data_IF_895107329606
#
_entry.id   IF_895107329606
#
_cell.length_a   1.000
_cell.length_b   1.000
_cell.length_c   1.000
_cell.angle_alpha   90.00
_cell.angle_beta   90.00
_cell.angle_gamma   90.00
#
_symmetry.space_group_name_H-M   'P 1'
#
loop_
_entity.id
_entity.type
_entity.pdbx_description
1 polymer ?
#
# COMPACT_ATOMS: atom_id res chain seq x y z
N UNK A 1 -4.50 -3.15 24.11
CA UNK A 1 -5.41 -2.13 22.98
C UNK A 1 -5.57 -0.85 23.00
N UNK A 2 -4.94 -0.38 21.65
CA UNK A 2 -4.97 1.29 21.25
C UNK A 2 -6.08 0.93 20.97
N UNK A 3 -6.39 2.31 21.16
CA UNK A 3 -7.35 2.82 20.90
C UNK A 3 -7.50 4.36 19.90
N UNK A 4 -7.90 4.16 18.85
CA UNK A 4 -7.47 4.99 17.64
C UNK A 4 -8.43 6.16 18.09
N UNK A 5 -7.45 7.41 17.99
CA UNK A 5 -7.83 8.99 18.17
C UNK A 5 -8.72 9.84 17.01
N UNK A 6 -9.83 9.89 17.44
CA UNK A 6 -10.67 10.56 15.97
C UNK A 6 -11.57 11.90 16.82
N UNK A 7 -11.88 12.34 15.75
CA UNK A 7 -12.72 13.57 15.98
C UNK A 7 -13.82 13.02 16.71
N UNK A 8 -14.72 11.73 16.23
CA UNK A 8 -15.52 11.52 17.53
C UNK A 8 -15.56 11.34 18.96
N UNK A 9 -14.28 10.96 19.12
CA UNK A 9 -14.10 10.67 20.48
C UNK A 9 -13.00 11.27 21.27
N UNK A 10 -12.52 12.50 20.55
CA UNK A 10 -11.57 13.55 21.09
C UNK A 10 -11.98 13.90 22.53
N UNK A 11 -13.15 14.02 22.40
CA UNK A 11 -13.79 14.40 23.87
C UNK A 11 -14.10 13.45 24.94
N UNK A 12 -13.82 12.20 24.64
CA UNK A 12 -13.46 11.34 25.87
C UNK A 12 -12.25 11.22 26.26
N UNK A 13 -10.95 11.99 25.72
CA UNK A 13 -9.72 11.89 26.52
C UNK A 13 -10.30 12.88 27.63
N UNK A 14 -9.95 12.15 28.82
CA UNK A 14 -9.66 12.70 30.43
C UNK A 14 -9.00 13.70 30.62
N UNK A 15 -7.53 13.83 30.24
CA UNK A 15 -6.54 14.45 30.32
C UNK A 15 -6.52 15.31 29.35
N UNK A 16 -6.54 17.35 29.61
CA UNK A 16 -7.52 18.26 29.21
C UNK A 16 -6.01 18.44 28.25
N UNK A 17 -5.15 18.60 28.72
CA UNK A 17 -3.02 18.46 27.62
C UNK A 17 -3.49 17.71 26.69
N UNK A 18 -3.53 16.44 27.38
CA UNK A 18 -3.54 15.24 25.92
C UNK A 18 -5.04 15.32 25.01
N UNK A 19 -5.86 16.24 25.24
CA UNK A 19 -7.13 16.10 24.32
C UNK A 19 -6.47 17.30 23.70
N UNK A 20 -6.27 18.46 23.96
CA UNK A 20 -5.89 19.48 23.55
C UNK A 20 -4.39 19.12 22.27
N UNK A 21 -3.46 18.36 22.80
CA UNK A 21 -3.01 17.99 21.91
C UNK A 21 -3.16 17.07 20.84
N UNK A 22 -3.98 15.87 21.06
CA UNK A 22 -4.68 15.46 20.02
C UNK A 22 -5.66 16.53 18.87
N UNK A 23 -5.86 17.18 19.19
CA UNK A 23 -7.03 17.99 18.41
C UNK A 23 -5.99 18.48 16.87
N UNK A 24 -4.62 18.42 17.10
CA UNK A 24 -3.55 18.90 16.44
C UNK A 24 -3.98 18.20 14.98
N UNK A 25 -4.21 16.64 15.16
CA UNK A 25 -4.24 15.44 13.99
C UNK A 25 -5.90 15.25 13.90
N UNK A 26 -6.87 15.72 14.66
CA UNK A 26 -7.81 15.89 13.98
C UNK A 26 -8.55 16.60 13.53
N UNK A 27 -7.70 17.99 13.82
CA UNK A 27 -7.54 19.45 12.51
C UNK A 27 -7.11 19.00 10.93
N UNK A 28 -6.04 18.17 11.13
CA UNK A 28 -5.18 17.67 10.35
C UNK A 28 -6.34 16.93 8.83
N UNK A 29 -6.93 16.18 10.01
CA UNK A 29 -7.77 15.22 9.35
C UNK A 29 -9.29 15.68 8.63
N UNK A 30 -10.02 16.81 9.78
CA UNK A 30 -10.85 17.36 9.06
C UNK A 30 -10.54 18.37 7.91
N UNK A 31 -9.40 18.96 7.84
CA UNK A 31 -8.95 19.60 6.52
C UNK A 31 -8.65 18.58 5.34
N UNK A 32 -8.39 17.68 5.67
CA UNK A 32 -8.25 16.31 4.35
C UNK A 32 -9.63 16.35 4.12
N UNK A 33 -10.14 15.69 4.99
CA UNK A 33 -11.71 15.48 4.33
C UNK A 33 -12.78 16.01 3.94
N UNK A 34 -12.36 18.25 4.30
CA UNK A 34 -12.90 19.14 3.10
C UNK A 34 -12.36 19.30 2.02
N UNK A 35 -10.74 19.21 1.62
CA UNK A 35 -10.75 18.94 0.52
C UNK A 35 -11.06 17.70 -0.10
N UNK A 36 -11.15 16.37 0.15
CA UNK A 36 -11.75 15.25 -0.44
C UNK A 36 -12.87 16.11 -1.13
N UNK A 37 -14.09 16.24 0.13
CA UNK A 37 -15.04 17.19 -0.28
C UNK A 37 -15.51 18.28 -1.49
N UNK A 38 -14.23 18.95 -1.58
CA UNK A 38 -13.99 20.22 -2.96
C UNK A 38 -14.05 19.25 -4.08
N UNK A 39 -13.40 18.09 -4.03
CA UNK A 39 -13.51 17.25 -5.37
C UNK A 39 -15.01 16.76 -6.13
N UNK A 40 -15.95 16.55 -4.83
CA UNK A 40 -17.51 16.95 -5.22
C UNK A 40 -17.57 15.06 -4.67
N UNK A 41 -16.94 14.61 -4.14
CA UNK A 41 -16.74 13.19 -3.94
C UNK A 41 -17.34 12.96 -2.36
N UNK A 42 -18.16 12.29 -2.30
CA UNK A 42 -18.86 11.94 -1.27
C UNK A 42 -17.65 11.01 -0.18
N UNK A 43 -17.36 10.99 1.23
CA UNK A 43 -17.30 9.72 1.67
C UNK A 43 -18.84 9.38 2.15
N UNK A 44 -18.23 7.47 2.34
CA UNK A 44 -19.29 6.69 2.50
C UNK A 44 -19.53 6.44 4.41
N UNK A 45 -20.27 5.37 4.63
CA UNK A 45 -20.20 4.96 6.21
C UNK A 45 -18.73 4.14 6.36
N UNK A 46 -18.66 4.21 7.64
CA UNK A 46 -16.94 3.47 7.99
C UNK A 46 -17.65 1.93 8.24
N UNK A 47 -17.02 0.77 7.56
CA UNK A 47 -17.73 0.11 7.03
C UNK A 47 -16.29 -1.08 7.94
N UNK A 48 -15.61 -0.67 8.37
CA UNK A 48 -14.32 -1.22 9.72
C UNK A 48 -15.01 -2.60 9.74
N UNK A 49 -16.18 -2.53 10.44
CA UNK A 49 -17.04 -3.87 11.58
C UNK A 49 -17.21 -4.82 10.12
N UNK A 50 -17.73 -4.67 8.95
CA UNK A 50 -17.81 -5.52 7.99
C UNK A 50 -16.84 -6.03 7.83
N UNK A 51 -15.66 -5.16 7.06
CA UNK A 51 -14.46 -5.82 6.68
C UNK A 51 -13.57 -6.50 8.08
N UNK A 52 -13.54 -6.42 8.92
CA UNK A 52 -13.47 -7.08 10.00
C UNK A 52 -13.90 -8.43 10.24
N UNK A 53 -15.38 -8.73 9.63
CA UNK A 53 -16.06 -9.98 10.05
C UNK A 53 -15.66 -10.91 8.86
N UNK A 54 -15.35 -10.54 7.54
CA UNK A 54 -14.52 -10.79 5.99
C UNK A 54 -13.58 -11.35 6.49
N UNK A 55 -12.66 -10.71 7.12
CA UNK A 55 -11.28 -10.89 7.63
C UNK A 55 -11.43 -12.50 8.26
N UNK A 56 -12.23 -12.37 9.10
CA UNK A 56 -12.28 -13.10 10.61
C UNK A 56 -12.60 -14.68 9.28
N UNK A 57 -13.82 -14.63 8.69
CA UNK A 57 -14.61 -15.66 7.54
C UNK A 57 -12.97 -15.79 7.17
N UNK A 58 -12.20 -15.32 6.18
CA UNK A 58 -11.02 -16.18 5.87
C UNK A 58 -10.32 -16.77 6.38
N UNK A 59 -10.05 -16.10 7.29
CA UNK A 59 -9.47 -17.12 8.66
C UNK A 59 -9.40 -18.06 9.12
N UNK A 60 -10.86 -18.24 9.21
CA UNK A 60 -11.65 -19.72 9.68
C UNK A 60 -11.20 -20.97 8.10
N UNK A 61 -11.55 -20.06 6.98
CA UNK A 61 -11.11 -21.12 5.88
C UNK A 61 -9.86 -21.40 5.58
N UNK A 62 -9.15 -20.42 6.27
CA UNK A 62 -7.54 -21.11 6.55
C UNK A 62 -6.83 -20.29 4.99
N UNK A 63 -7.06 -19.39 4.77
CA UNK A 63 -6.52 -18.07 4.05
C UNK A 63 -5.14 -17.56 4.76
N UNK A 64 -4.11 -17.37 3.89
CA UNK A 64 -2.66 -17.43 4.19
C UNK A 64 -2.56 -15.60 4.48
N UNK A 65 -2.70 -15.20 5.92
CA UNK A 65 -2.42 -13.75 6.00
C UNK A 65 -0.99 -13.26 6.09
N UNK A 66 -0.73 -12.12 5.23
CA UNK A 66 0.47 -11.42 5.39
C UNK A 66 0.60 -9.98 6.03
N UNK A 67 1.93 -9.67 6.38
CA UNK A 67 2.25 -8.18 6.60
C UNK A 67 1.17 -7.69 7.86
N UNK A 68 0.82 -8.36 9.05
CA UNK A 68 0.14 -7.39 9.92
C UNK A 68 -1.92 -7.92 9.67
N UNK A 69 -1.82 -8.90 8.86
CA UNK A 69 -3.12 -9.08 7.41
C UNK A 69 -3.78 -8.24 6.57
N UNK A 70 -2.11 -7.49 5.99
CA UNK A 70 -2.95 -6.67 4.95
C UNK A 70 -2.69 -7.06 3.41
N UNK A 71 -2.49 -8.17 3.60
CA UNK A 71 -2.14 -8.98 2.50
C UNK A 71 -2.44 -10.25 2.77
N UNK A 72 -3.58 -11.08 1.97
CA UNK A 72 -3.95 -12.42 1.71
C UNK A 72 -3.93 -13.16 0.41
N UNK A 73 -3.36 -14.41 0.89
CA UNK A 73 -3.18 -15.11 -0.74
C UNK A 73 -3.81 -16.67 0.00
N UNK A 74 -4.43 -17.57 -0.90
CA UNK A 74 -4.91 -18.77 -1.55
C UNK A 74 -3.58 -19.93 -1.69
N UNK A 75 -3.00 -20.01 -2.65
CA UNK A 75 -2.22 -20.70 -3.05
C UNK A 75 -0.66 -20.28 -3.71
N UNK A 76 -0.60 -19.44 -4.20
CA UNK A 76 0.44 -18.44 -4.95
C UNK A 76 0.29 -17.33 -4.60
N UNK A 77 1.98 -16.59 -5.06
CA UNK A 77 2.10 -15.10 -4.91
C UNK A 77 3.38 -14.85 -5.81
N UNK A 78 3.43 -14.08 -6.60
CA UNK A 78 4.63 -13.93 -6.90
C UNK A 78 5.82 -12.87 -6.08
N UNK A 79 6.72 -13.59 -6.16
CA UNK A 79 8.53 -12.85 -5.79
C UNK A 79 8.19 -11.68 -5.49
N UNK A 80 7.94 -10.94 -6.25
CA UNK A 80 7.80 -9.44 -6.60
C UNK A 80 6.92 -9.09 -5.70
N UNK A 81 5.85 -9.69 -6.06
CA UNK A 81 5.08 -9.24 -4.22
C UNK A 81 5.19 -9.61 -3.45
N UNK A 82 6.01 -10.33 -2.88
CA UNK A 82 6.56 -10.49 -1.38
C UNK A 82 7.30 -9.43 -1.45
N UNK A 83 8.73 -9.14 -2.25
CA UNK A 83 9.37 -8.04 -2.18
C UNK A 83 8.93 -6.97 -2.47
N UNK A 84 7.68 -6.51 -2.45
CA UNK A 84 7.07 -4.85 -2.68
C UNK A 84 6.62 -4.81 -0.97
N UNK A 85 6.28 -5.64 -0.16
CA UNK A 85 6.02 -5.40 1.45
C UNK A 85 7.01 -4.28 2.07
N UNK A 86 8.20 -4.47 1.75
CA UNK A 86 9.75 -3.52 1.97
C UNK A 86 9.95 -2.60 0.91
N UNK A 87 9.86 -2.72 -0.46
CA UNK A 87 9.99 -1.70 -1.69
C UNK A 87 11.87 -2.48 -1.52
N UNK A 88 12.39 -3.29 -0.73
CA UNK A 88 14.01 -3.32 -0.41
C UNK A 88 14.42 -4.24 -1.80
N UNK A 89 15.35 -3.44 -2.89
CA UNK A 89 15.80 -3.78 -4.16
C UNK A 89 14.92 -3.74 -5.07
N UNK A 90 14.10 -3.08 -4.83
CA UNK A 90 13.28 -3.48 -5.98
C UNK A 90 12.62 -2.09 -6.46
N UNK A 91 13.27 -2.04 -8.07
CA UNK A 91 12.78 -0.82 -9.41
C UNK A 91 11.55 -1.33 -10.04
N UNK A 92 11.00 0.19 -10.23
CA UNK A 92 10.43 0.19 -11.10
C UNK A 92 9.94 1.06 -12.40
N UNK A 93 10.19 1.27 -13.07
CA UNK A 93 10.50 2.27 -14.29
C UNK A 93 9.67 2.51 -15.45
N UNK A 94 9.81 3.54 -16.35
CA UNK A 94 8.45 3.39 -17.20
C UNK A 94 9.62 4.26 -18.33
N UNK A 95 9.60 3.78 -19.76
CA UNK A 95 9.88 4.50 -21.05
C UNK A 95 9.43 5.86 -21.40
N UNK A 96 7.63 5.73 -21.28
CA UNK A 96 7.14 7.09 -21.28
C UNK A 96 5.91 6.73 -20.64
N UNK A 97 4.83 7.55 -20.69
CA UNK A 97 3.51 7.68 -20.06
C UNK A 97 2.25 7.82 -21.36
N UNK A 98 2.86 7.64 -22.86
CA UNK A 98 1.94 7.18 -23.48
C UNK A 98 1.30 5.94 -23.68
N UNK A 99 -0.48 6.02 -23.75
CA UNK A 99 -1.18 5.39 -23.54
C UNK A 99 -2.07 5.33 -24.74
N UNK A 100 -2.22 4.18 -25.41
CA UNK A 100 -3.87 3.83 -26.22
C UNK A 100 -5.13 3.96 -25.85
N UNK A 101 -4.78 3.94 -24.57
CA UNK A 101 -6.42 3.85 -23.59
C UNK A 101 -6.32 5.33 -22.90
N UNK A 102 -7.84 5.21 -22.52
CA UNK A 102 -8.23 6.38 -21.91
C UNK A 102 -9.20 6.13 -20.78
N UNK A 103 -8.02 5.27 -19.88
CA UNK A 103 -9.36 4.91 -18.23
C UNK A 103 -9.64 5.85 -17.77
N UNK A 104 -10.75 5.81 -17.36
CA UNK A 104 -11.50 7.24 -16.53
C UNK A 104 -10.65 7.09 -14.62
N UNK A 105 -10.10 5.89 -14.72
CA UNK A 105 -9.68 5.34 -13.38
C UNK A 105 -7.92 5.59 -13.46
N UNK A 106 -7.72 6.13 -14.46
CA UNK A 106 -5.93 5.79 -14.42
C UNK A 106 -4.83 6.74 -13.57
N UNK A 107 -4.15 6.26 -12.94
CA UNK A 107 -2.85 6.92 -12.39
C UNK A 107 -1.81 7.23 -12.75
N UNK A 108 -1.99 7.07 -14.26
CA UNK A 108 -0.47 7.50 -15.19
C UNK A 108 -0.69 8.90 -14.99
N UNK A 109 -1.87 9.92 -15.27
CA UNK A 109 -1.25 11.46 -15.23
C UNK A 109 -1.10 11.66 -13.77
N UNK A 110 -1.42 10.46 -12.83
CA UNK A 110 -0.35 11.06 -11.48
C UNK A 110 1.10 11.42 -11.04
N UNK A 111 1.41 10.71 -12.15
CA UNK A 111 2.80 10.91 -12.51
C UNK A 111 3.68 11.98 -12.61
N UNK A 112 4.77 12.09 -11.99
CA UNK A 112 5.62 13.13 -11.92
C UNK A 112 6.11 13.66 -13.94
N UNK A 113 5.81 14.73 -14.06
CA UNK A 113 6.23 15.37 -15.19
C UNK A 113 5.47 14.71 -16.16
N UNK A 114 4.06 14.31 -15.92
CA UNK A 114 3.19 13.63 -16.51
C UNK A 114 2.88 14.27 -18.12
N UNK A 115 2.85 15.68 -18.52
CA UNK A 115 2.79 16.31 -19.83
C UNK A 115 4.14 16.20 -20.64
N UNK A 116 4.97 15.88 -20.13
CA UNK A 116 6.67 16.04 -20.78
C UNK A 116 6.33 14.69 -21.24
N UNK A 117 6.15 13.21 -20.65
CA UNK A 117 6.41 11.92 -20.90
C UNK A 117 5.31 11.52 -21.54
N UNK A 118 4.33 11.94 -21.80
CA UNK A 118 3.27 11.98 -22.81
C UNK A 118 3.90 11.83 -24.26
N UNK A 119 4.78 13.17 -24.05
CA UNK A 119 5.24 13.24 -25.72
C UNK A 119 7.05 13.04 -25.92
N UNK A 120 7.28 12.62 -24.86
CA UNK A 120 8.98 12.05 -24.62
C UNK A 120 9.37 10.66 -24.17
N UNK A 121 10.13 10.21 -24.22
CA UNK A 121 10.56 8.75 -24.05
C UNK A 121 11.81 9.12 -22.97
N UNK A 122 12.18 8.39 -21.65
CA UNK A 122 13.86 8.04 -20.88
C UNK A 122 14.83 7.23 -21.70
N UNK A 123 15.37 7.46 -21.22
CA UNK A 123 16.71 6.37 -21.68
C UNK A 123 17.18 5.58 -20.69
N UNK A 124 16.04 4.88 -20.55
CA UNK A 124 15.75 3.43 -19.40
C UNK A 124 17.47 2.44 -19.36
N UNK A 125 18.20 2.58 -20.41
CA UNK A 125 19.30 1.76 -20.69
C UNK A 125 20.51 3.36 -19.82
N UNK A 126 20.70 4.11 -19.85
CA UNK A 126 21.01 4.80 -19.19
C UNK A 126 20.88 4.46 -18.10
N UNK A 127 20.10 5.10 -17.49
CA UNK A 127 19.35 5.36 -16.10
C UNK A 127 19.42 4.16 -15.29
N UNK A 128 19.03 2.77 -15.94
CA UNK A 128 19.62 1.50 -15.13
C UNK A 128 21.01 1.31 -15.64
N UNK A 129 21.90 1.49 -16.08
CA UNK A 129 23.53 1.67 -16.03
C UNK A 129 23.73 2.40 -14.94
N UNK A 130 23.05 3.13 -14.55
CA UNK A 130 23.44 3.90 -13.24
C UNK A 130 22.92 3.75 -11.99
N UNK A 131 21.67 2.83 -12.20
CA UNK A 131 21.27 2.54 -10.62
C UNK A 131 22.11 1.05 -10.55
N UNK A 132 22.38 0.16 -11.41
CA UNK A 132 23.63 -1.15 -11.00
C UNK A 132 24.76 -0.33 -10.84
N UNK A 133 25.07 0.53 -11.15
CA UNK A 133 26.40 1.17 -10.47
C UNK A 133 26.61 1.84 -9.49
N UNK A 134 25.58 2.47 -9.15
CA UNK A 134 25.84 3.30 -7.91
C UNK A 134 24.42 2.98 -6.87
N UNK A 135 23.24 2.25 -6.86
CA UNK A 135 22.17 2.30 -6.44
C UNK A 135 22.22 1.13 -6.05
N UNK A 136 21.33 0.62 -5.22
CA UNK A 136 21.70 -1.08 -4.07
C UNK A 136 21.06 -1.70 -5.15
N UNK A 137 21.67 -3.03 -4.07
CA UNK A 137 21.53 -4.36 -5.27
C UNK A 137 20.36 -4.56 -5.72
N UNK A 138 20.03 -4.62 -6.77
CA UNK A 138 18.88 -4.62 -7.72
C UNK A 138 18.45 -6.68 -7.90
N UNK A 139 16.97 -6.43 -7.13
CA UNK A 139 16.70 -8.31 -6.82
C UNK A 139 15.27 -8.80 -8.13
N UNK A 140 14.50 -6.83 -8.02
CA UNK A 140 13.60 -6.93 -8.67
C UNK A 140 13.21 -5.96 -9.52
N UNK A 141 13.09 -6.20 -10.91
CA UNK A 141 13.02 -4.75 -11.27
C UNK A 141 11.80 -4.93 -12.87
N UNK A 142 10.61 -3.78 -12.47
CA UNK A 142 9.28 -3.75 -13.54
C UNK A 142 9.74 -2.60 -14.48
N UNK A 143 8.63 -2.69 -15.98
CA UNK A 143 8.88 -2.42 -16.10
C UNK A 143 7.24 -1.59 -16.47
N UNK A 144 6.90 -0.43 -16.42
CA UNK A 144 5.19 0.04 -16.43
C UNK A 144 5.17 1.63 -17.09
N UNK A 145 4.01 2.00 -16.65
CA UNK A 145 4.00 3.29 -17.20
C UNK A 145 2.64 3.65 -18.48
N UNK A 146 2.44 4.30 -18.86
CA UNK A 146 1.52 3.66 -20.04
C UNK A 146 1.67 3.02 -20.92
N UNK A 147 1.90 2.75 -22.05
CA UNK A 147 1.45 1.23 -22.28
C UNK A 147 3.19 0.71 -22.90
N UNK A 148 4.21 0.29 -22.40
CA UNK A 148 5.05 -0.79 -22.64
C UNK A 148 5.18 -0.76 -24.17
N UNK A 149 4.47 -1.20 -24.57
CA UNK A 149 4.62 -1.92 -25.87
C UNK A 149 4.27 -1.11 -26.72
N UNK A 150 3.89 0.05 -26.67
CA UNK A 150 4.23 1.40 -28.07
C UNK A 150 5.99 1.41 -27.94
N UNK A 151 6.39 1.38 -27.43
CA UNK A 151 7.89 1.17 -27.14
C UNK A 151 8.60 -0.13 -27.16
N UNK A 152 8.63 -0.86 -28.01
CA UNK A 152 9.09 -2.41 -28.23
C UNK A 152 10.44 -2.26 -28.14
N UNK A 153 11.12 -1.28 -28.79
CA UNK A 153 13.03 -1.40 -28.88
C UNK A 153 13.63 -0.97 -27.63
N UNK A 154 13.10 -0.35 -27.02
CA UNK A 154 13.71 0.57 -25.49
C UNK A 154 12.79 -0.29 -24.41
N UNK A 155 11.71 -1.26 -24.55
CA UNK A 155 11.26 -2.60 -23.52
C UNK A 155 12.22 -3.60 -23.52
N UNK A 156 12.57 -4.18 -25.18
CA UNK A 156 13.47 -5.06 -24.98
C UNK A 156 15.19 -4.95 -24.67
N UNK A 157 15.55 -3.61 -25.06
CA UNK A 157 16.66 -3.20 -24.41
C UNK A 157 16.84 -3.43 -23.16
N UNK A 158 16.18 -3.09 -22.41
CA UNK A 158 15.90 -2.37 -21.05
C UNK A 158 15.90 -4.10 -20.09
N UNK A 159 15.17 -5.26 -20.67
CA UNK A 159 15.54 -6.44 -19.85
C UNK A 159 16.48 -6.69 -20.67
N UNK A 160 17.28 -6.63 -21.80
CA UNK A 160 18.28 -7.88 -22.29
C UNK A 160 19.34 -7.42 -21.74
N UNK A 161 19.61 -5.69 -21.00
CA UNK A 161 20.91 -4.89 -20.15
C UNK A 161 20.54 -5.55 -18.80
N UNK A 162 19.27 -5.53 -18.37
CA UNK A 162 19.12 -6.34 -17.23
C UNK A 162 19.36 -8.06 -17.10
N UNK A 163 18.98 -8.83 -17.97
CA UNK A 163 19.60 -10.10 -17.78
C UNK A 163 21.15 -10.33 -18.65
N UNK A 164 21.47 -9.37 -18.95
CA UNK A 164 23.24 -9.79 -18.75
C UNK A 164 23.99 -8.93 -17.48
N UNK A 165 23.33 -7.59 -16.87
CA UNK A 165 24.01 -6.96 -16.21
C UNK A 165 23.82 -7.59 -14.71
N UNK A 166 22.22 -8.01 -14.73
CA UNK A 166 21.65 -8.59 -13.22
C UNK A 166 21.42 -9.73 -13.63
N UNK A 167 21.68 -10.74 -13.99
CA UNK A 167 20.73 -12.31 -14.60
C UNK A 167 19.77 -12.79 -13.42
N UNK A 168 20.08 -12.52 -12.05
CA UNK A 168 19.40 -13.36 -11.11
C UNK A 168 18.01 -12.07 -10.61
N UNK A 169 18.12 -10.93 -11.56
CA UNK A 169 16.67 -10.17 -10.96
C UNK A 169 15.55 -10.97 -11.69
N UNK A 170 14.83 -10.54 -11.28
CA UNK A 170 13.16 -10.82 -11.41
C UNK A 170 12.73 -9.66 -12.28
N UNK A 171 12.59 -9.94 -13.40
CA UNK A 171 12.06 -8.75 -14.40
C UNK A 171 10.58 -9.23 -14.84
N UNK A 172 10.70 -7.97 -14.87
CA UNK A 172 8.34 -8.02 -15.01
C UNK A 172 7.84 -6.87 -16.51
N UNK A 173 7.23 -7.04 -16.52
CA UNK A 173 6.17 -5.98 -17.40
C UNK A 173 4.72 -5.95 -17.12
N UNK A 174 4.55 -4.72 -17.34
CA UNK A 174 2.78 -4.19 -17.04
C UNK A 174 1.90 -4.17 -18.63
N UNK A 175 1.28 -4.32 -18.89
CA UNK A 175 0.90 -4.41 -20.20
C UNK A 175 -1.15 -4.45 -20.50
N UNK A 176 -1.48 -3.68 -21.18
CA UNK A 176 -2.80 -3.98 -21.67
C UNK A 176 -2.95 -5.10 -22.58
N UNK A 177 -1.78 -5.86 -23.02
CA UNK A 177 -1.63 -7.10 -23.96
C UNK A 177 -2.23 -6.55 -25.09
N UNK A 178 -2.83 -5.41 -26.31
CA UNK A 178 -3.58 -5.11 -26.90
C UNK A 178 -1.77 -5.29 -27.92
N UNK A 179 -0.99 -4.98 -28.00
CA UNK A 179 0.14 -5.38 -29.01
C UNK A 179 0.60 -6.33 -28.70
N UNK A 180 0.48 -7.12 -27.92
CA UNK A 180 1.29 -8.47 -27.84
C UNK A 180 0.80 -9.60 -28.88
N UNK A 181 1.70 -10.32 -29.82
CA UNK A 181 1.91 -11.00 -30.30
C UNK A 181 2.96 -12.30 -30.18
N UNK A 182 2.60 -13.51 -31.18
CA UNK A 182 3.74 -14.38 -30.32
C UNK A 182 5.11 -13.95 -31.29
N UNK A 183 5.84 -13.16 -31.84
CA UNK A 183 7.21 -12.74 -32.13
C UNK A 183 7.37 -11.86 -31.13
N UNK A 184 6.71 -10.82 -30.39
CA UNK A 184 7.14 -10.15 -29.10
C UNK A 184 7.04 -10.99 -27.83
N UNK A 185 6.35 -12.02 -27.82
CA UNK A 185 6.28 -12.81 -26.73
C UNK A 185 7.82 -13.82 -27.02
N UNK A 186 8.53 -14.33 -28.20
CA UNK A 186 9.77 -14.80 -28.23
C UNK A 186 10.55 -14.00 -27.96
N UNK A 187 10.62 -12.59 -28.44
CA UNK A 187 11.38 -11.31 -28.03
C UNK A 187 11.66 -11.23 -26.30
N UNK A 188 10.32 -11.43 -25.72
CA UNK A 188 10.18 -11.19 -24.41
C UNK A 188 10.95 -12.34 -23.85
N UNK A 189 11.00 -13.39 -24.06
CA UNK A 189 12.16 -14.56 -23.44
C UNK A 189 13.12 -14.38 -23.66
N UNK A 190 13.56 -14.04 -24.78
CA UNK A 190 14.74 -14.11 -25.48
C UNK A 190 15.49 -13.18 -24.66
N UNK A 191 14.97 -11.86 -24.17
CA UNK A 191 14.90 -10.73 -23.45
C UNK A 191 15.37 -11.17 -21.86
N UNK A 192 14.45 -12.34 -21.64
CA UNK A 192 14.85 -12.91 -20.32
C UNK A 192 13.93 -12.10 -19.11
N UNK A 193 12.94 -11.89 -20.13
CA UNK A 193 11.61 -11.29 -19.35
C UNK A 193 10.96 -12.58 -17.98
N UNK A 194 10.78 -12.33 -16.34
CA UNK A 194 10.12 -13.61 -16.25
C UNK A 194 8.86 -13.46 -15.71
N UNK A 195 7.95 -12.39 -15.58
CA UNK A 195 6.80 -12.20 -14.98
C UNK A 195 5.81 -11.11 -16.04
N UNK A 196 5.31 -11.21 -16.62
CA UNK A 196 3.84 -10.65 -17.23
C UNK A 196 2.96 -10.47 -16.74
N UNK A 197 2.03 -9.07 -16.19
CA UNK A 197 1.03 -9.09 -15.70
C UNK A 197 0.41 -7.93 -16.57
N UNK A 198 -1.28 -8.92 -16.57
CA UNK A 198 -2.27 -8.04 -17.81
C UNK A 198 -2.75 -7.27 -16.66
N UNK A 199 -3.63 -6.03 -17.20
CA UNK A 199 -5.18 -5.64 -16.87
C UNK A 199 -5.97 -5.37 -18.03
N UNK A 200 -6.79 -6.49 -17.46
CA UNK A 200 -7.80 -6.82 -18.24
C UNK A 200 -9.19 -5.69 -18.08
N UNK A 201 -9.56 -5.19 -18.95
CA UNK A 201 -10.70 -3.75 -18.76
C UNK A 201 -12.29 -4.36 -18.66
N UNK A 202 -12.69 -4.40 -17.58
CA UNK A 202 -14.07 -4.76 -17.33
C UNK A 202 -15.09 -4.69 -18.56
N UNK A 203 -15.00 -3.00 -18.78
CA UNK A 203 -15.40 -2.25 -19.47
C UNK A 203 -15.43 -2.17 -21.02
N UNK A 204 -14.64 -2.94 -21.40
CA UNK A 204 -14.10 -3.41 -23.24
C UNK A 204 -15.36 -4.57 -23.11
N UNK A 205 -15.84 -3.88 -24.70
CA UNK A 205 -16.92 -5.30 -25.13
C UNK A 205 -16.20 -6.67 -25.17
N UNK A 206 -16.76 -7.36 -25.27
CA UNK A 206 -17.16 -9.08 -24.83
C UNK A 206 -15.99 -9.75 -25.49
N UNK A 207 -15.67 -9.22 -26.91
CA UNK A 207 -15.07 -9.68 -28.04
C UNK A 207 -13.55 -9.42 -27.39
N UNK A 208 -12.86 -7.92 -27.22
CA UNK A 208 -11.91 -7.42 -26.71
C UNK A 208 -11.26 -8.11 -25.33
N UNK A 209 -12.17 -8.49 -24.53
CA UNK A 209 -11.94 -8.84 -23.33
C UNK A 209 -11.25 -10.67 -23.66
N UNK A 210 -12.04 -11.12 -24.57
CA UNK A 210 -11.92 -12.60 -25.40
C UNK A 210 -10.20 -12.71 -25.96
N UNK A 211 -9.78 -11.42 -26.68
CA UNK A 211 -8.70 -11.41 -27.34
C UNK A 211 -7.65 -11.44 -26.10
N UNK A 212 -7.94 -10.53 -24.86
CA UNK A 212 -7.13 -10.32 -24.11
C UNK A 212 -6.85 -11.93 -23.52
N UNK A 213 -7.76 -12.41 -23.07
CA UNK A 213 -7.74 -14.03 -22.57
C UNK A 213 -6.95 -14.96 -23.33
N UNK A 214 -7.23 -14.53 -25.04
CA UNK A 214 -6.12 -15.52 -25.95
C UNK A 214 -4.95 -15.22 -26.01
N UNK A 215 -4.18 -13.78 -25.89
CA UNK A 215 -3.10 -13.39 -25.55
C UNK A 215 -2.49 -13.89 -23.95
N UNK A 216 -3.17 -13.44 -23.26
CA UNK A 216 -2.94 -13.92 -21.55
C UNK A 216 -2.49 -15.44 -22.18
N UNK A 217 -3.32 -16.93 -22.29
CA UNK A 217 -3.15 -18.08 -22.67
C UNK A 217 -1.52 -18.18 -23.46
N UNK A 218 -1.63 -17.60 -24.26
CA UNK A 218 -0.51 -17.54 -25.38
C UNK A 218 0.99 -17.05 -24.65
N UNK A 219 0.66 -16.41 -23.81
CA UNK A 219 1.33 -15.62 -22.78
C UNK A 219 2.83 -16.76 -22.36
N UNK A 220 1.89 -18.11 -21.78
CA UNK A 220 2.36 -18.97 -21.14
C UNK A 220 3.25 -19.75 -21.80
N UNK A 221 3.63 -19.92 -23.15
CA UNK A 221 4.45 -20.87 -24.26
C UNK A 221 5.24 -20.08 -23.44
N UNK A 222 5.76 -18.91 -23.03
CA UNK A 222 6.82 -17.94 -23.49
C UNK A 222 7.52 -17.43 -22.15
N UNK A 223 6.70 -17.03 -21.24
CA UNK A 223 6.90 -16.22 -20.20
C UNK A 223 6.93 -17.38 -18.57
N UNK A 224 7.49 -17.25 -18.09
CA UNK A 224 7.38 -18.72 -16.68
C UNK A 224 6.52 -18.29 -15.82
N UNK A 225 6.15 -16.88 -15.43
CA UNK A 225 4.89 -16.17 -14.99
C UNK A 225 4.23 -15.42 -15.57
N UNK A 226 2.87 -15.81 -15.86
CA UNK A 226 2.29 -15.12 -16.45
C UNK A 226 0.81 -15.08 -15.32
N UNK A 227 0.27 -13.43 -15.23
CA UNK A 227 -0.13 -13.31 -14.49
C UNK A 227 -1.48 -12.06 -14.46
N UNK A 228 -2.37 -11.70 -13.86
CA UNK A 228 -3.37 -10.71 -14.07
C UNK A 228 -3.36 -9.61 -12.83
N UNK A 229 -3.55 -8.56 -13.06
CA UNK A 229 -4.00 -7.08 -12.16
C UNK A 229 -4.48 -6.59 -12.34
N UNK A 230 -5.64 -6.25 -11.37
CA UNK A 230 -7.26 -6.11 -11.10
C UNK A 230 -7.37 -4.93 -10.28
N UNK A 231 -7.81 -3.62 -10.71
CA UNK A 231 -8.25 -2.94 -9.18
C UNK A 231 -10.06 -3.87 -9.31
N UNK A 232 -10.44 -3.95 -8.13
CA UNK A 232 -11.84 -5.04 -8.13
C UNK A 232 -12.75 -3.61 -7.73
N UNK A 233 -13.87 -3.50 -8.68
CA UNK A 233 -14.94 -2.27 -9.01
C UNK A 233 -15.67 -2.44 -8.10
N UNK A 234 -16.00 -1.55 -7.46
CA UNK A 234 -17.66 -1.87 -6.67
C UNK A 234 -18.88 -2.18 -7.55
N UNK A 235 -19.62 -3.51 -7.82
CA UNK A 235 -20.33 -3.68 -8.13
C UNK A 235 -20.50 -4.95 -9.00
N UNK A 236 -18.84 -4.77 -9.24
CA UNK A 236 -17.80 -6.20 -10.23
C UNK A 236 -17.85 -7.59 -9.89
N UNK A 237 -18.56 -7.81 -8.52
CA UNK A 237 -18.26 -8.91 -7.74
C UNK A 237 -18.99 -10.65 -9.05
N UNK A 238 -19.52 -10.28 -9.57
CA UNK A 238 -20.02 -11.15 -10.26
C UNK A 238 -19.14 -11.74 -11.39
N UNK A 239 -19.03 -10.47 -11.85
CA UNK A 239 -18.16 -10.40 -13.35
C UNK A 239 -16.54 -10.46 -12.77
N UNK A 240 -16.33 -10.40 -11.99
CA UNK A 240 -14.99 -11.12 -10.76
C UNK A 240 -14.69 -12.56 -11.21
N UNK A 241 -15.92 -13.01 -10.76
CA UNK A 241 -15.50 -14.54 -10.40
C UNK A 241 -15.64 -15.45 -11.38
N UNK A 242 -16.41 -14.89 -12.90
CA UNK A 242 -16.27 -15.36 -14.10
C UNK A 242 -14.23 -15.25 -14.47
N UNK A 243 -14.49 -13.87 -14.51
CA UNK A 243 -12.70 -13.62 -14.73
C UNK A 243 -11.77 -15.09 -13.97
N UNK A 244 -11.89 -14.71 -12.36
CA UNK A 244 -11.01 -15.74 -11.90
C UNK A 244 -10.92 -17.24 -12.06
N UNK A 245 -12.78 -17.85 -12.70
CA UNK A 245 -12.38 -19.15 -13.59
C UNK A 245 -12.22 -18.81 -14.58
N UNK A 246 -12.20 -18.15 -15.39
CA UNK A 246 -11.54 -18.02 -17.12
C UNK A 246 -10.08 -18.28 -16.99
N UNK A 247 -9.60 -17.65 -15.79
CA UNK A 247 -7.61 -17.25 -15.50
C UNK A 247 -7.34 -18.62 -14.85
N UNK A 248 -8.29 -19.55 -14.12
CA UNK A 248 -8.07 -20.72 -13.58
C UNK A 248 -8.06 -21.69 -14.74
N UNK A 249 -8.84 -21.67 -15.37
CA UNK A 249 -9.23 -22.84 -16.41
C UNK A 249 -8.04 -22.34 -17.36
N UNK A 250 -6.86 -21.13 -17.91
CA UNK A 250 -6.22 -20.98 -18.53
C UNK A 250 -4.78 -21.59 -17.71
N UNK A 251 -5.12 -21.43 -16.62
CA UNK A 251 -4.01 -21.76 -16.23
C UNK A 251 -2.26 -21.26 -15.75
N UNK A 252 -2.84 -20.13 -15.41
CA UNK A 252 -1.91 -19.13 -15.78
C UNK A 252 -1.15 -18.83 -13.99
N UNK A 253 -0.38 -18.05 -13.60
CA UNK A 253 0.36 -18.19 -12.19
C UNK A 253 -0.90 -17.69 -10.94
N UNK A 254 -1.39 -16.46 -11.51
CA UNK A 254 -2.21 -15.74 -10.54
C UNK A 254 -2.88 -14.43 -11.08
N UNK A 255 -3.75 -14.00 -9.71
CA UNK A 255 -4.30 -12.88 -10.15
C UNK A 255 -3.83 -11.74 -8.78
N UNK A 256 -3.38 -10.51 -8.51
CA UNK A 256 -3.55 -9.66 -7.66
C UNK A 256 -4.89 -8.81 -7.70
N UNK A 257 -5.85 -9.14 -6.89
CA UNK A 257 -7.32 -8.48 -6.28
C UNK A 257 -6.25 -6.97 -5.47
N UNK A 258 -7.09 -5.64 -5.98
CA UNK A 258 -6.37 -4.40 -5.61
C UNK A 258 -7.72 -3.57 -5.08
N UNK A 259 -7.65 -3.12 -4.25
CA UNK A 259 -8.43 -1.66 -3.76
C UNK A 259 -8.59 -0.44 -4.66
N UNK A 260 -9.81 -0.23 -5.54
CA UNK A 260 -10.42 0.34 -6.72
C UNK A 260 -10.02 1.98 -5.80
N UNK A 261 -9.09 2.60 -6.20
CA UNK A 261 -9.23 4.07 -5.79
C UNK A 261 -9.68 4.96 -7.32
N UNK A 262 -9.97 6.17 -6.68
CA UNK A 262 -9.98 7.71 -6.99
C UNK A 262 -8.85 8.37 -7.58
N UNK A 263 -8.42 8.66 -8.66
CA UNK A 263 -6.77 9.16 -9.25
C UNK A 263 -7.02 10.85 -8.82
N UNK A 264 -8.03 11.44 -8.65
CA UNK A 264 -8.11 13.00 -8.40
C UNK A 264 -8.03 13.49 -9.76
N UNK A 265 -8.42 13.18 -10.90
CA UNK A 265 -8.34 13.71 -12.25
C UNK A 265 -9.74 13.65 -13.14
N UNK A 266 -10.75 13.07 -12.58
CA UNK A 266 -11.79 12.37 -12.93
C UNK A 266 -13.42 12.54 -12.44
N UNK A 267 -13.16 13.40 -11.07
CA UNK A 267 -14.45 13.42 -10.35
C UNK A 267 -15.63 12.88 -10.79
N UNK A 268 -16.45 13.62 -11.82
CA UNK A 268 -17.49 13.68 -12.74
C UNK A 268 -17.72 12.10 -12.95
N UNK A 269 -17.28 11.43 -13.22
CA UNK A 269 -17.42 9.99 -13.95
C UNK A 269 -17.22 9.45 -12.54
N UNK A 270 -16.81 9.56 -11.41
CA UNK A 270 -16.82 8.83 -10.43
C UNK A 270 -18.37 8.95 -10.08
N UNK A 271 -18.43 9.94 -9.63
CA UNK A 271 -20.03 10.76 -9.16
C UNK A 271 -21.11 10.29 -10.43
N UNK A 272 -21.16 10.03 -10.85
CA UNK A 272 -21.81 9.65 -11.95
C UNK A 272 -22.52 7.94 -11.97
N UNK A 273 -21.05 7.38 -11.58
CA UNK A 273 -20.96 5.60 -11.44
C UNK A 273 -21.57 5.17 -9.84
N UNK A 274 -21.98 6.62 -9.09
CA UNK A 274 -22.27 6.47 -7.86
C UNK A 274 -20.96 6.50 -6.90
N UNK A 275 -19.84 6.05 -7.36
CA UNK A 275 -18.84 5.81 -6.15
C UNK A 275 -18.69 6.64 -5.21
N UNK A 276 -18.24 6.48 -3.48
CA UNK A 276 -17.74 7.10 -2.33
C UNK A 276 -16.64 6.83 -1.92
N UNK A 277 -15.94 7.23 -1.41
CA UNK A 277 -14.46 7.29 -0.86
C UNK A 277 -14.54 6.86 0.14
N UNK A 278 -14.19 5.96 1.07
CA UNK A 278 -14.05 4.47 1.56
C UNK A 278 -13.89 5.78 3.30
N UNK A 279 -13.84 5.28 4.03
CA UNK A 279 -14.01 5.90 5.71
C UNK A 279 -13.89 5.25 6.57
N UNK A 280 -12.91 5.14 7.17
CA UNK A 280 -11.78 6.92 7.46
C UNK A 280 -10.79 5.94 5.72
N UNK A 281 -10.59 7.21 5.10
CA UNK A 281 -9.48 7.05 3.80
C UNK A 281 -8.35 6.12 4.17
N UNK A 282 -7.76 6.64 4.99
CA UNK A 282 -6.42 6.03 5.63
C UNK A 282 -6.33 5.47 6.98
N UNK A 283 -5.35 5.00 7.52
CA UNK A 283 -5.23 4.68 8.53
C UNK A 283 -4.21 5.74 9.51
N UNK A 284 -3.35 6.24 8.97
CA UNK A 284 -2.44 7.48 9.23
C UNK A 284 -2.80 8.25 7.68
N UNK A 285 -2.98 9.52 8.41
CA UNK A 285 -2.60 9.85 6.94
C UNK A 285 -0.89 10.68 6.77
N UNK A 286 -0.44 10.86 5.70
CA UNK A 286 0.51 10.45 5.13
C UNK A 286 0.64 10.92 3.42
N UNK A 287 2.06 11.85 3.16
CA UNK A 287 1.87 11.57 1.73
C UNK A 287 2.50 10.73 0.75
N UNK A 288 1.76 9.85 0.94
CA UNK A 288 2.62 7.95 0.16
C UNK A 288 2.93 8.80 -1.30
N UNK A 289 3.92 7.85 -1.46
CA UNK A 289 4.94 8.08 -3.30
C UNK A 289 3.93 7.06 -3.87
N UNK A 290 2.45 6.23 -3.23
CA UNK A 290 2.15 5.68 -4.38
C UNK A 290 1.21 6.63 -4.96
N UNK A 291 1.37 7.11 -6.11
CA UNK A 291 0.58 7.46 -6.98
C UNK A 291 -1.38 7.02 -7.29
N UNK A 292 -1.34 5.85 -6.43
CA UNK A 292 -3.35 5.72 -6.02
C UNK A 292 -3.47 6.89 -5.64
N UNK A 293 -4.42 7.05 -5.72
CA UNK A 293 -5.58 8.51 -4.75
C UNK A 293 -6.32 7.58 -3.81
N UNK A 294 -7.71 8.28 -3.92
CA UNK A 294 -8.19 8.54 -2.77
C UNK A 294 -9.05 6.34 -3.03
N UNK A 295 -9.20 5.70 -1.86
CA UNK A 295 -9.71 4.04 -1.90
C UNK A 295 -11.71 4.64 -2.32
N UNK A 296 -11.97 3.38 -2.86
CA UNK A 296 -13.33 3.87 -3.23
C UNK A 296 -13.73 2.81 -2.21
N UNK A 297 -15.26 2.97 -1.60
CA UNK A 297 -15.68 1.94 -0.71
C UNK A 297 -16.29 0.70 -1.25
N UNK A 298 -16.50 0.27 -0.58
CA UNK A 298 -17.01 -1.56 -0.74
C UNK A 298 -15.97 -2.27 -1.46
N UNK A 299 -15.01 -1.81 -2.57
CA UNK A 299 -14.05 -2.06 -3.27
C UNK A 299 -13.05 -3.72 -2.80
N UNK A 300 -12.97 -2.79 -1.11
CA UNK A 300 -12.04 -3.80 -0.48
C UNK A 300 -13.06 -5.07 -0.12
N UNK A 301 -14.26 -4.88 -0.04
CA UNK A 301 -15.21 -5.79 0.68
C UNK A 301 -15.34 -6.72 -0.42
N UNK A 302 -15.44 -6.41 -1.55
CA UNK A 302 -15.71 -7.74 -2.86
C UNK A 302 -13.89 -8.35 -3.16
N UNK A 303 -12.91 -7.12 -3.36
CA UNK A 303 -11.75 -8.09 -3.08
C UNK A 303 -11.80 -9.42 -1.72
N UNK A 304 -12.32 -9.00 -1.07
CA UNK A 304 -12.34 -10.04 0.18
C UNK A 304 -13.64 -11.10 0.28
N UNK A 305 -14.55 -10.89 -0.37
CA UNK A 305 -15.17 -11.91 -0.66
C UNK A 305 -14.70 -12.84 -2.20
N UNK A 306 -14.07 -12.05 -3.39
CA UNK A 306 -13.24 -12.78 -3.89
C UNK A 306 -12.69 -13.65 -3.85
N UNK A 307 -11.60 -13.42 -2.15
CA UNK A 307 -11.04 -14.14 -1.80
C UNK A 307 -11.57 -15.32 -1.59
N UNK A 308 -12.50 -15.11 -0.39
CA UNK A 308 -13.67 -16.06 -0.17
C UNK A 308 -14.18 -17.10 -0.90
N UNK A 309 -14.38 -16.82 -2.02
CA UNK A 309 -14.79 -17.63 -2.97
C UNK A 309 -13.67 -18.51 -3.76
N UNK A 310 -12.53 -17.78 -3.62
CA UNK A 310 -11.27 -18.76 -4.83
C UNK A 310 -10.79 -19.54 -3.44
N UNK A 311 -11.00 -19.80 -2.20
CA UNK A 311 -10.94 -20.50 -1.48
C UNK A 311 -11.90 -21.58 -1.37
N UNK A 312 -13.42 -21.08 -1.50
CA UNK A 312 -14.33 -22.14 -1.58
C UNK A 312 -14.22 -23.18 -2.55
N UNK A 313 -13.99 -22.59 -3.68
CA UNK A 313 -14.03 -23.52 -5.23
C UNK A 313 -12.82 -23.92 -5.33
N UNK A 314 -11.60 -24.08 -4.72
CA UNK A 314 -10.22 -24.76 -4.22
C UNK A 314 -9.70 -23.94 -5.75
N UNK A 315 -9.97 -22.91 -6.26
CA UNK A 315 -8.64 -22.75 -7.49
C UNK A 315 -7.28 -22.62 -7.41
N UNK A 316 -7.14 -23.51 -8.57
CA UNK A 316 -5.40 -23.95 -8.75
C UNK A 316 -4.59 -22.42 -8.55
N UNK A 317 -5.05 -20.93 -9.53
CA UNK A 317 -5.09 -19.86 -9.41
C UNK A 317 -4.67 -19.23 -8.47
N UNK A 318 -3.38 -18.72 -7.85
CA UNK A 318 -3.18 -17.48 -7.34
C UNK A 318 -3.60 -16.53 -7.31
N UNK A 319 -4.58 -16.41 -6.17
CA UNK A 319 -5.71 -15.40 -5.73
C UNK A 319 -4.67 -14.69 -4.44
N UNK A 320 -4.18 -13.66 -4.32
CA UNK A 320 -3.26 -12.20 -3.97
C UNK A 320 -4.46 -11.47 -4.00
N UNK A 321 -5.02 -10.70 -2.60
CA UNK A 321 -5.54 -9.41 -1.69
C UNK A 321 -4.39 -8.63 -1.72
N UNK A 322 -3.88 -7.90 -1.95
CA UNK A 322 -3.26 -6.80 -1.87
C UNK A 322 -4.02 -5.10 -1.46
N UNK A 323 -3.46 -4.96 0.03
CA UNK A 323 -4.69 -3.89 0.47
C UNK A 323 -3.52 -2.41 -0.14
N UNK A 324 -4.44 -1.55 0.21
CA UNK A 324 -3.95 -0.04 -0.36
C UNK A 324 -2.66 0.04 0.80
N UNK A 325 -3.27 -0.46 2.19
CA UNK A 325 -2.25 -0.29 3.66
C UNK A 325 -1.17 -1.20 3.32
N UNK A 326 -1.24 -1.75 2.47
CA UNK A 326 0.15 -2.93 2.30
C UNK A 326 0.86 -2.22 1.32
N UNK A 327 1.10 -1.84 0.33
CA UNK A 327 1.45 -0.65 -0.41
C UNK A 327 2.31 0.31 0.38
N UNK A 328 1.26 1.06 1.19
CA UNK A 328 1.44 2.40 1.95
C UNK A 328 2.68 2.27 3.10
N UNK A 329 2.58 0.91 3.52
CA UNK A 329 3.88 0.74 4.55
C UNK A 329 4.72 0.00 4.39
N UNK A 330 4.95 -0.12 3.37
CA UNK A 330 6.41 -0.52 2.12
C UNK A 330 7.27 1.05 2.17
N UNK A 331 6.59 1.97 2.11
CA UNK A 331 7.16 3.46 1.76
C UNK A 331 7.64 3.56 3.54
N UNK A 332 6.74 3.10 4.21
CA UNK A 332 7.15 3.53 5.70
C UNK A 332 8.16 2.70 6.41
N UNK A 333 8.42 1.67 6.04
CA UNK A 333 9.91 0.61 5.89
C UNK A 333 10.90 1.65 5.41
N UNK A 334 10.63 1.82 4.07
CA UNK A 334 11.96 2.42 3.48
C UNK A 334 12.53 3.96 4.22
N UNK A 335 11.62 4.79 4.40
CA UNK A 335 11.86 5.88 5.43
C UNK A 335 12.61 5.63 6.23
N UNK A 336 11.94 4.50 7.24
CA UNK A 336 12.07 4.34 8.88
C UNK A 336 13.37 3.46 8.74
N UNK A 337 13.21 2.54 8.12
CA UNK A 337 14.27 1.21 8.32
C UNK A 337 15.77 2.00 8.31
N UNK A 338 17.05 1.61 9.64
CA UNK A 338 17.81 1.98 9.68
C UNK A 338 18.40 3.28 9.83
N UNK A 339 17.16 4.15 9.96
CA UNK A 339 17.79 5.56 10.39
C UNK A 339 17.99 5.54 12.18
N UNK A 340 19.21 6.15 12.50
CA UNK A 340 19.51 6.93 13.69
C UNK A 340 18.29 7.65 14.31
N UNK A 341 18.09 7.62 15.31
CA UNK A 341 16.51 8.31 16.03
C UNK A 341 17.09 7.95 17.41
N UNK A 342 16.20 9.07 18.45
CA UNK A 342 16.37 9.06 19.51
C UNK A 342 15.92 7.42 20.66
N UNK A 343 16.96 7.40 21.50
CA UNK A 343 16.60 5.90 21.78
C UNK A 343 14.81 5.89 22.81
N UNK A 344 14.52 6.81 22.92
CA UNK A 344 12.86 6.30 23.12
C UNK A 344 11.95 6.31 21.66
N UNK A 345 12.47 6.43 20.92
CA UNK A 345 11.66 5.56 19.55
C UNK A 345 11.34 4.04 19.33
N UNK A 346 10.78 3.53 19.56
CA UNK A 346 10.34 2.27 19.00
C UNK A 346 10.20 2.05 17.60
N UNK A 347 11.03 1.10 16.72
CA UNK A 347 10.47 0.75 15.48
C UNK A 347 9.15 -0.87 15.46
N UNK A 348 8.12 0.02 14.89
CA UNK A 348 7.29 -1.17 14.68
C UNK A 348 7.30 -2.24 13.73
N UNK A 349 7.41 -3.19 14.24
CA UNK A 349 7.43 -4.79 13.01
C UNK A 349 5.71 -4.61 12.52
N UNK A 350 4.95 -3.99 13.08
CA UNK A 350 3.34 -4.02 12.69
C UNK A 350 3.12 -3.15 11.56
N UNK A 351 3.65 -1.82 11.39
CA UNK A 351 3.29 -0.45 10.72
C UNK A 351 4.41 -0.04 10.28
N UNK A 352 5.55 -0.22 10.76
CA UNK A 352 6.85 0.42 10.40
C UNK A 352 7.37 1.93 10.98
N UNK A 353 6.02 2.37 11.27
CA UNK A 353 6.47 4.21 12.02
C UNK A 353 7.44 3.76 13.23
N UNK A 354 7.85 4.60 13.73
CA UNK A 354 8.58 4.94 14.94
C UNK A 354 7.64 5.19 15.66
N UNK A 355 7.30 4.55 17.37
CA UNK A 355 6.57 4.74 17.92
C UNK A 355 7.33 5.28 19.31
N UNK A 356 6.51 5.99 20.11
CA UNK A 356 6.73 6.46 21.41
C UNK A 356 5.38 6.68 22.33
N UNK A 357 5.59 7.09 23.50
CA UNK A 357 4.64 6.87 24.27
C UNK A 357 4.68 8.22 25.17
N UNK A 358 3.39 8.98 25.28
CA UNK A 358 3.42 10.44 25.86
C UNK A 358 2.60 10.42 26.93
N UNK A 359 2.99 11.06 28.22
CA UNK A 359 1.83 11.41 29.32
C UNK A 359 2.19 12.35 29.51
N UNK A 360 0.36 13.36 29.74
CA UNK A 360 0.29 14.68 29.84
C UNK A 360 -0.27 15.23 31.14
N UNK A 361 0.29 17.15 31.35
CA UNK A 361 -0.22 17.14 32.56
C UNK A 361 0.12 16.86 33.99
N UNK A 362 -0.94 16.66 34.84
CA UNK A 362 -1.11 16.13 36.09
C UNK A 362 -0.58 14.80 36.42
N UNK A 363 -0.48 13.99 34.67
CA UNK A 363 -0.25 12.18 34.88
C UNK A 363 1.68 12.29 35.18
N UNK A 364 2.12 13.78 34.62
CA UNK A 364 3.58 13.05 34.67
C UNK A 364 4.19 12.99 35.95
N UNK A 365 3.61 13.93 36.80
CA UNK A 365 4.35 13.49 38.20
C UNK A 365 4.14 12.36 38.78
N UNK A 366 2.94 11.48 38.67
CA UNK A 366 2.51 10.10 39.09
C UNK A 366 3.63 9.24 38.34
N UNK A 367 3.72 9.84 36.81
CA UNK A 367 4.39 8.48 36.23
C UNK A 367 6.14 8.67 36.60
N UNK A 368 6.36 10.06 36.66
CA UNK A 368 7.76 10.55 37.42
C UNK A 368 8.49 9.59 38.60
N UNK A 369 7.82 9.78 39.66
CA UNK A 369 7.69 8.64 40.65
C UNK A 369 7.98 7.60 41.03
N UNK A 370 6.92 6.54 39.21
CA UNK A 370 7.17 5.32 39.52
C UNK A 370 8.72 4.95 38.62
N UNK A 371 9.25 5.73 37.48
CA UNK A 371 9.93 5.77 36.50
C UNK A 371 11.66 6.47 37.41
N UNK A 372 11.01 6.55 38.61
CA UNK A 372 12.66 6.94 40.10
C UNK A 372 12.93 5.30 40.47
N UNK A 373 11.59 5.31 41.11
CA UNK A 373 11.04 4.04 41.67
C UNK A 373 12.34 2.76 40.93
N UNK A 374 11.88 2.67 39.79
CA UNK A 374 12.21 1.56 38.66
C UNK A 374 13.40 2.40 37.89
N UNK A 375 14.38 2.95 38.31
CA UNK A 375 15.34 3.45 37.57
C UNK A 375 15.11 3.76 36.30
N UNK A 376 14.11 4.20 35.73
CA UNK A 376 14.10 4.22 34.63
C UNK A 376 14.72 5.88 34.16
N UNK A 377 15.86 5.79 33.92
CA UNK A 377 16.60 7.11 32.84
C UNK A 377 15.70 7.61 31.26
N UNK A 378 15.66 7.01 30.74
CA UNK A 378 15.56 7.63 29.64
C UNK A 378 13.84 8.25 29.18
N UNK A 379 13.48 9.03 29.58
CA UNK A 379 12.44 10.22 29.04
C UNK A 379 12.65 11.58 29.05
N UNK A 380 12.21 12.39 27.88
CA UNK A 380 12.18 13.71 27.68
C UNK A 380 10.92 14.11 28.06
N UNK A 381 10.80 15.37 28.67
CA UNK A 381 9.80 16.57 29.07
C UNK A 381 9.81 17.82 27.53
N UNK A 382 8.76 17.69 27.30
CA UNK A 382 8.29 18.68 26.11
C UNK A 382 7.58 19.96 26.97
N UNK A 383 8.31 20.98 27.08
CA UNK A 383 7.33 22.20 28.11
C UNK A 383 6.62 22.58 27.19
N UNK A 384 6.63 22.75 25.95
CA UNK A 384 5.56 23.43 24.89
C UNK A 384 4.07 22.98 24.91
N UNK A 385 4.32 21.13 25.13
CA UNK A 385 2.81 20.58 24.94
C UNK A 385 2.61 20.01 26.47
N UNK A 386 3.36 19.95 27.28
CA UNK A 386 3.48 19.51 28.61
C UNK A 386 3.44 17.83 28.83
N UNK A 387 4.15 17.70 28.11
CA UNK A 387 4.32 15.66 28.12
C UNK A 387 5.67 15.86 28.42
N UNK A 388 5.52 13.89 29.07
CA UNK A 388 6.67 13.58 29.25
C UNK A 388 6.83 11.87 28.48
N UNK A 389 7.48 12.33 27.18
CA UNK A 389 7.47 11.38 26.26
C UNK A 389 8.57 10.40 26.84
N UNK A 390 8.35 9.23 26.60
CA UNK A 390 9.42 7.77 27.00
C UNK A 390 9.40 6.92 25.71
N UNK A 391 9.89 5.47 25.85
CA UNK A 391 10.15 4.40 25.30
C UNK A 391 8.35 3.31 25.37
N UNK A 392 8.06 2.75 24.64
CA UNK A 392 6.90 2.15 24.51
C UNK A 392 6.82 1.21 25.34
N UNK A 393 7.81 0.25 25.77
CA UNK A 393 8.09 -0.64 26.46
C UNK A 393 8.40 -0.32 27.75
N UNK A 394 8.32 1.00 28.72
CA UNK A 394 7.87 1.41 29.50
C UNK A 394 6.73 1.33 30.13
N UNK A 395 5.65 1.35 29.49
CA UNK A 395 4.05 1.36 29.43
C UNK A 395 3.55 0.11 30.63
N UNK A 396 4.33 -0.98 30.49
CA UNK A 396 3.79 -1.87 31.70
C UNK A 396 4.23 -1.61 32.76
N UNK A 397 5.08 -1.07 32.96
CA UNK A 397 5.47 -0.37 34.76
C UNK A 397 4.65 0.35 35.16
N UNK A 398 3.79 0.52 34.57
CA UNK A 398 2.71 1.85 34.86
C UNK A 398 0.91 1.03 35.09
N UNK A 399 1.17 -0.23 35.07
CA UNK A 399 -0.39 -1.12 34.86
C UNK A 399 -1.10 -1.07 35.96
N UNK A 400 -0.46 -0.14 37.20
CA UNK A 400 -1.22 -0.11 38.22
C UNK A 400 -2.31 1.48 38.10
N UNK A 401 -1.45 2.50 37.29
CA UNK A 401 -2.03 3.33 37.26
C UNK A 401 -3.38 3.42 36.22
N UNK A 402 -4.43 4.05 36.77
CA UNK A 402 -5.91 4.78 35.92
C UNK A 402 -5.09 6.41 34.93
N UNK A 403 -4.65 6.16 33.94
CA UNK A 403 -3.98 7.25 33.30
C UNK A 403 -3.91 7.06 31.94
N UNK A 404 -4.20 8.17 30.93
CA UNK A 404 -4.32 7.96 29.26
C UNK A 404 -2.86 7.88 29.00
N UNK A 405 -2.13 7.09 28.16
CA UNK A 405 -1.32 7.49 27.56
C UNK A 405 -1.31 7.43 26.00
N UNK A 406 -0.93 8.64 25.56
CA UNK A 406 -0.73 8.81 23.86
C UNK A 406 0.49 8.08 23.26
N UNK A 407 0.47 7.32 22.44
CA UNK A 407 1.02 6.57 21.48
C UNK A 407 1.16 6.73 19.96
N UNK A 408 2.07 7.63 20.44
CA UNK A 408 2.72 8.24 18.58
C UNK A 408 2.71 7.95 17.55
N UNK A 409 2.82 7.97 16.51
CA UNK A 409 3.70 7.39 15.05
C UNK A 409 4.30 8.32 14.59
N UNK A 410 5.73 8.01 14.54
CA UNK A 410 6.17 8.92 13.28
C UNK A 410 6.59 8.35 12.43
N UNK A 411 7.73 8.67 11.46
CA UNK A 411 7.93 8.74 10.16
C UNK A 411 9.54 9.77 10.26
N UNK A 412 10.27 8.96 9.56
CA UNK A 412 11.19 10.06 8.93
C UNK A 412 11.27 10.52 7.79
N UNK A 413 11.55 12.17 7.74
CA UNK A 413 11.13 12.96 6.26
C UNK A 413 12.64 13.45 5.99
N UNK A 414 13.04 12.91 4.53
CA UNK A 414 14.25 14.28 3.96
C UNK A 414 13.57 15.10 3.47
N UNK A 415 14.02 15.85 3.91
CA UNK A 415 13.94 17.18 3.30
C UNK A 415 14.70 18.19 2.89
N UNK A 416 14.86 19.46 1.92
CA UNK A 416 16.04 20.01 1.57
C UNK A 416 16.83 20.34 2.53
N UNK A 417 16.54 20.54 3.62
CA UNK A 417 17.58 21.41 4.59
C UNK A 417 17.59 20.13 5.90
N UNK A 418 17.50 19.00 6.24
CA UNK A 418 18.44 17.96 6.86
C UNK A 418 16.81 17.02 6.82
N UNK A 419 17.09 16.27 7.97
CA UNK A 419 16.35 14.74 8.47
C UNK A 419 15.25 15.26 9.68
N UNK A 420 14.14 15.01 9.68
CA UNK A 420 13.30 14.93 10.45
C UNK A 420 12.43 14.06 10.86
N UNK A 421 12.28 13.60 11.77
CA UNK A 421 11.40 12.71 12.34
C UNK A 421 9.91 13.61 13.07
N UNK A 422 9.16 13.38 12.10
CA UNK A 422 7.51 13.72 12.15
C UNK A 422 6.46 12.61 12.75
N UNK A 423 6.25 13.58 13.79
CA UNK A 423 5.01 12.66 14.05
C UNK A 423 3.82 13.06 13.27
N UNK A 424 3.08 11.81 12.96
CA UNK A 424 1.71 11.86 12.16
C UNK A 424 0.01 11.64 12.62
N UNK A 425 0.26 11.29 13.61
CA UNK A 425 -0.86 10.51 14.66
C UNK A 425 -0.37 10.09 16.16
N UNK A 426 -1.34 10.54 17.03
CA UNK A 426 -1.36 9.81 18.42
C UNK A 426 -2.59 9.08 18.86
N UNK A 427 -2.43 7.98 18.97
CA UNK A 427 -3.33 7.21 19.24
C UNK A 427 -3.73 7.38 20.97
N UNK A 428 -4.65 6.92 21.57
CA UNK A 428 -4.79 6.36 23.34
C UNK A 428 -4.78 5.24 23.66
N UNK A 429 -4.02 4.51 24.67
CA UNK A 429 -4.24 3.48 25.25
C UNK A 429 -4.33 3.85 26.87
N UNK A 430 -4.43 2.75 27.45
CA UNK A 430 -4.29 2.55 28.74
C UNK A 430 -2.98 1.48 29.18
N UNK A 431 -2.58 1.73 30.66
CA UNK A 431 -1.23 1.26 30.69
C UNK A 431 -1.88 -0.67 31.12
N UNK A 432 -2.70 -1.05 31.79
CA UNK A 432 -3.41 -2.00 31.82
C UNK A 432 -4.14 -3.13 30.59
N UNK A 433 -4.02 -2.15 29.49
CA UNK A 433 -4.94 -2.26 27.98
C UNK A 433 -3.53 -2.93 27.46
N UNK A 434 -2.60 -2.33 27.21
CA UNK A 434 -1.44 -1.95 26.17
C UNK A 434 -0.44 -3.38 26.28
N UNK A 435 -0.40 -4.13 25.46
CA UNK A 435 0.21 -4.94 24.89
C UNK A 435 1.35 -4.78 23.81
N UNK A 436 2.83 -4.45 24.20
CA UNK A 436 3.89 -4.17 23.11
C UNK A 436 3.61 -5.10 21.53
N UNK A 437 3.22 -6.30 21.90
CA UNK A 437 3.77 -7.35 20.74
C UNK A 437 2.61 -7.47 20.23
N UNK A 438 1.06 -6.79 20.36
CA UNK A 438 -0.14 -7.39 19.64
C UNK A 438 -0.32 -5.78 19.43
N UNK A 439 -0.15 -5.02 20.19
CA UNK A 439 -0.54 -3.26 19.87
C UNK A 439 0.38 -3.14 19.02
N UNK A 440 1.76 -2.92 18.88
CA UNK A 440 2.22 -2.43 17.33
C UNK A 440 3.84 -3.30 17.43
#
# INVERSE_FOLDING_TARGET
>A
MIIETTKQNLSQIRNPEFSQYAQIYARVYDHFIDQIKQTGMALDENLEKETAAKLEKIKQMQGVFRNSDKSIVNTWISSACEACQKGVGTVTMYVSLMCHRNCYFCFNPNQEDYEHFTHNKRDLVSELTQHLKHGPKLTHLALTGGEPLLHKKEMLDFFRLAKEKSPKTHTRLYTSGDFLDREILQDLKDAGLREIRFSIKMEDPERLKQEVYERIALSKEFIPDVMVEMPVLPGSFAEMKEVLLELDRIGISGINLLEFCFPFNNADEFIKRGYKVKNPPFKVLYDYWYAGGLPISRSELECLDLMAFALEEKLQLGVHYCSLENKQTGQIYQQNYGQKVSSLMFFSPRDYFFKSAKVFGEDISKVKKIFKKKNVTQSQFNADYNYLEFHVSQIKLLKDLDIEIGISSNVMEVREDGKYLRELKIDRTYPKDFDLSKDI
#
